data_IF_906453424817
#
_entry.id   IF_906453424817
#
_cell.length_a   1.000
_cell.length_b   1.000
_cell.length_c   1.000
_cell.angle_alpha   90.00
_cell.angle_beta   90.00
_cell.angle_gamma   90.00
#
_symmetry.space_group_name_H-M   'P 1'
#
loop_
_entity.id
_entity.type
_entity.pdbx_description
1 polymer ?
#
# COMPACT_ATOMS: atom_id res chain seq x y z
N UNK A 1 -1.73 -15.58 -29.09
CA UNK A 1 -2.28 -14.70 -28.33
C UNK A 1 -3.52 -13.59 -28.01
N UNK A 2 -4.08 -14.10 -26.63
CA UNK A 2 -5.19 -13.99 -27.07
C UNK A 2 -5.08 -11.78 -26.08
N UNK A 3 -5.79 -11.22 -27.67
CA UNK A 3 -5.50 -9.52 -27.61
C UNK A 3 -6.59 -8.86 -26.69
N UNK A 4 -6.10 -9.07 -25.32
CA UNK A 4 -7.00 -8.57 -24.33
C UNK A 4 -6.46 -7.73 -23.25
N UNK A 5 -6.79 -7.10 -22.49
CA UNK A 5 -7.01 -6.31 -21.49
C UNK A 5 -5.67 -6.63 -21.08
N UNK A 6 -5.44 -7.88 -20.39
CA UNK A 6 -3.92 -8.66 -19.63
C UNK A 6 -2.79 -8.43 -20.71
N UNK A 7 -2.84 -8.69 -22.14
CA UNK A 7 -1.85 -9.12 -23.45
C UNK A 7 -1.42 -6.94 -23.07
N UNK A 8 -2.59 -6.64 -23.36
CA UNK A 8 -2.46 -4.85 -23.56
C UNK A 8 -2.03 -3.70 -23.40
N UNK A 9 -2.59 -4.27 -21.44
CA UNK A 9 -2.27 -3.19 -20.80
C UNK A 9 -1.91 -3.77 -19.45
N UNK A 10 -2.02 -4.53 -18.37
CA UNK A 10 -2.04 -5.22 -17.20
C UNK A 10 -0.15 -5.60 -17.00
N UNK A 11 0.35 -6.79 -18.11
CA UNK A 11 1.47 -6.63 -18.54
C UNK A 11 2.17 -6.01 -18.76
N UNK A 12 2.14 -4.88 -19.48
CA UNK A 12 2.77 -3.76 -20.15
C UNK A 12 3.09 -3.03 -18.81
N UNK A 13 2.06 -2.37 -18.13
CA UNK A 13 2.23 -2.13 -16.99
C UNK A 13 2.55 -2.41 -15.93
N UNK A 14 2.77 -3.10 -15.81
CA UNK A 14 3.69 -4.75 -14.44
C UNK A 14 5.04 -4.23 -14.38
N UNK A 15 5.54 -4.91 -16.11
CA UNK A 15 6.59 -4.82 -16.69
C UNK A 15 7.08 -3.50 -16.42
N UNK A 16 6.35 -2.81 -17.04
CA UNK A 16 7.20 -1.24 -16.80
C UNK A 16 7.24 -0.86 -15.61
N UNK A 17 6.25 -0.73 -14.69
CA UNK A 17 6.58 -0.47 -13.01
C UNK A 17 7.97 -1.27 -12.37
N UNK A 18 7.99 -2.26 -12.53
CA UNK A 18 9.28 -3.21 -12.41
C UNK A 18 10.63 -2.84 -12.52
N UNK A 19 10.54 -2.48 -13.80
CA UNK A 19 11.45 -2.04 -14.78
C UNK A 19 11.72 -0.83 -13.82
N UNK A 20 10.62 0.37 -13.39
CA UNK A 20 11.08 1.70 -12.43
C UNK A 20 11.58 0.90 -11.16
N UNK A 21 12.01 -0.35 -10.08
CA UNK A 21 12.13 -0.50 -9.22
C UNK A 21 10.69 -1.19 -8.25
N UNK A 22 9.85 -0.97 -9.05
CA UNK A 22 8.39 -1.79 -8.12
C UNK A 22 8.77 -2.91 -7.80
N UNK A 23 8.82 -3.30 -6.33
CA UNK A 23 8.45 -5.25 -6.61
C UNK A 23 7.74 -5.57 -6.22
N UNK A 24 7.11 -6.44 -7.57
CA UNK A 24 6.13 -7.41 -7.52
C UNK A 24 5.82 -8.48 -6.63
N UNK A 25 4.51 -8.11 -6.48
CA UNK A 25 3.80 -9.57 -5.61
C UNK A 25 3.21 -10.82 -6.27
N UNK A 26 3.54 -11.85 -6.31
CA UNK A 26 2.96 -12.82 -6.54
C UNK A 26 0.98 -12.81 -6.73
N UNK A 27 0.49 -13.21 -6.87
CA UNK A 27 -0.58 -14.14 -6.86
C UNK A 27 -1.22 -14.83 -5.24
N UNK A 28 -0.43 -15.58 -5.15
CA UNK A 28 -0.44 -16.70 -4.21
C UNK A 28 0.14 -16.18 -2.56
N UNK A 29 1.11 -14.99 -2.92
CA UNK A 29 1.57 -14.00 -1.73
C UNK A 29 0.77 -13.01 -1.41
N UNK A 30 -0.58 -12.53 -2.10
CA UNK A 30 -1.37 -11.25 -1.59
C UNK A 30 -2.16 -11.81 -0.50
N UNK A 31 -1.59 -11.94 0.32
CA UNK A 31 -2.32 -11.98 1.44
C UNK A 31 -2.94 -10.54 2.47
N UNK A 32 -3.47 -9.58 1.64
CA UNK A 32 -4.65 -8.46 2.30
C UNK A 32 -5.22 -8.48 3.08
N UNK A 33 -5.76 -7.37 3.48
CA UNK A 33 -7.13 -7.36 4.14
C UNK A 33 -8.36 -6.80 3.13
N UNK A 34 -9.45 -7.85 2.48
CA UNK A 34 -9.98 -7.33 1.45
C UNK A 34 -10.92 -6.57 1.47
N UNK A 35 -11.39 -5.73 2.99
CA UNK A 35 -12.08 -4.35 3.03
C UNK A 35 -11.20 -3.62 2.65
N UNK A 36 -10.39 -3.41 2.29
CA UNK A 36 -9.33 -2.23 1.80
C UNK A 36 -8.29 -2.26 1.69
N UNK A 37 -7.69 -3.57 0.97
CA UNK A 37 -6.83 -3.94 0.58
C UNK A 37 -4.80 -3.70 0.68
N UNK A 38 -5.18 -3.49 2.51
CA UNK A 38 -4.08 -3.21 2.97
C UNK A 38 -3.26 -4.41 3.34
N UNK A 39 -1.89 -4.34 2.69
CA UNK A 39 -1.10 -5.85 2.94
C UNK A 39 -0.58 -5.46 4.47
N UNK A 40 -1.49 -6.38 5.63
CA UNK A 40 -1.02 -5.76 6.78
C UNK A 40 0.38 -6.28 6.92
N UNK A 41 0.68 -8.13 6.90
CA UNK A 41 2.26 -8.39 6.57
C UNK A 41 3.61 -7.82 6.58
N UNK A 42 2.79 -6.51 5.16
CA UNK A 42 4.12 -5.48 4.90
C UNK A 42 4.02 -4.10 5.59
N UNK A 43 2.49 -3.86 6.34
CA UNK A 43 2.45 -2.13 6.46
C UNK A 43 2.81 -2.08 8.05
N UNK A 44 2.58 -3.35 8.43
CA UNK A 44 2.98 -2.93 10.10
C UNK A 44 4.39 -2.70 10.64
N UNK A 45 5.22 -3.76 9.99
CA UNK A 45 6.63 -3.44 10.28
C UNK A 45 7.28 -2.59 9.43
N UNK A 46 6.89 -1.76 8.39
CA UNK A 46 7.22 -0.63 7.82
C UNK A 46 6.74 0.73 8.98
N UNK A 47 5.53 0.70 9.16
CA UNK A 47 4.89 1.68 9.91
C UNK A 47 5.83 1.83 11.44
N UNK A 48 5.75 0.73 11.81
CA UNK A 48 6.99 0.09 13.17
C UNK A 48 8.37 1.14 12.63
N UNK A 49 8.94 0.76 11.63
CA UNK A 49 10.14 0.91 11.26
C UNK A 49 9.95 2.93 10.78
N UNK A 50 9.65 3.05 10.72
CA UNK A 50 9.07 4.54 9.80
C UNK A 50 9.05 5.27 11.17
N UNK A 51 8.78 4.70 11.87
CA UNK A 51 8.27 5.61 13.14
C UNK A 51 9.01 5.58 14.72
N UNK A 52 9.52 4.55 14.39
CA UNK A 52 10.40 3.87 15.93
C UNK A 52 9.26 3.71 16.77
N UNK A 53 8.19 3.06 16.39
CA UNK A 53 6.94 2.37 17.31
C UNK A 53 7.09 1.00 17.56
N UNK A 54 6.42 0.22 18.84
CA UNK A 54 6.45 -1.08 18.13
C UNK A 54 5.37 -1.69 17.00
N UNK A 55 5.27 -3.01 17.07
CA UNK A 55 4.76 -3.42 15.77
C UNK A 55 2.69 -3.39 16.76
N UNK A 56 2.45 -3.68 17.61
CA UNK A 56 1.69 -3.47 18.80
C UNK A 56 1.05 -2.10 18.53
N UNK A 57 1.78 -1.38 18.13
CA UNK A 57 0.96 0.45 18.00
C UNK A 57 0.77 0.36 16.66
N UNK A 58 1.83 -0.01 15.73
CA UNK A 58 1.39 -0.14 14.06
C UNK A 58 0.28 -0.61 13.72
N UNK A 59 -0.28 -1.68 14.64
CA UNK A 59 -1.56 -2.51 14.66
C UNK A 59 -2.49 -1.91 14.70
N UNK A 60 -2.65 -0.40 15.79
CA UNK A 60 -3.82 0.10 15.85
C UNK A 60 -3.43 0.85 14.91
N UNK A 61 -2.49 2.00 15.04
CA UNK A 61 -2.87 2.66 13.75
C UNK A 61 -3.30 2.00 12.16
N UNK A 62 -3.27 0.66 12.41
CA UNK A 62 -4.23 0.24 11.12
C UNK A 62 -5.59 -0.23 11.05
N UNK A 63 -6.24 -0.10 12.62
CA UNK A 63 -7.29 -0.44 13.29
C UNK A 63 -8.04 1.19 12.87
N UNK A 64 -6.89 1.99 13.71
CA UNK A 64 -8.01 3.56 13.37
C UNK A 64 -8.10 4.12 11.84
N UNK A 65 -7.14 3.23 10.93
CA UNK A 65 -6.97 3.68 9.31
C UNK A 65 -8.60 2.68 9.01
N UNK A 66 -8.46 1.91 8.96
CA UNK A 66 -9.72 1.07 8.81
C UNK A 66 -11.31 1.56 9.10
N UNK A 67 -11.02 2.45 10.67
CA UNK A 67 -12.31 2.90 11.15
C UNK A 67 -12.51 4.31 10.24
N UNK A 68 -11.25 4.86 9.43
CA UNK A 68 -11.45 5.71 8.90
C UNK A 68 -12.21 5.72 7.53
N UNK A 69 -11.87 4.84 7.02
CA UNK A 69 -11.92 3.71 5.38
C UNK A 69 -13.56 3.99 5.69
N UNK A 70 -14.32 3.41 6.28
CA UNK A 70 -15.72 3.75 6.81
C UNK A 70 -16.46 4.92 6.85
N UNK A 71 -15.88 6.38 6.61
CA UNK A 71 -16.77 7.49 6.55
C UNK A 71 -16.62 8.52 5.03
N UNK A 72 -17.75 9.46 5.55
CA UNK A 72 -18.18 10.11 4.14
C UNK A 72 -16.83 10.94 3.58
N UNK A 73 -16.01 11.23 4.45
CA UNK A 73 -14.78 12.16 3.84
C UNK A 73 -14.08 11.93 3.80
N UNK A 74 -13.37 10.68 3.26
CA UNK A 74 -12.53 9.08 3.37
C UNK A 74 -11.26 10.24 2.64
N UNK A 75 -11.69 11.04 1.35
CA UNK A 75 -10.84 11.58 0.49
C UNK A 75 -9.92 12.02 1.15
N UNK A 76 -10.63 13.53 2.49
CA UNK A 76 -9.33 14.53 2.48
C UNK A 76 -8.64 14.24 3.77
N UNK A 77 -9.41 13.32 4.57
CA UNK A 77 -8.90 12.32 5.44
C UNK A 77 -7.65 11.50 5.21
N UNK A 78 -7.90 10.62 4.33
CA UNK A 78 -6.49 9.67 4.12
C UNK A 78 -4.95 10.99 3.00
N UNK A 79 -6.09 12.16 3.10
CA UNK A 79 -4.65 12.88 2.56
C UNK A 79 -4.13 13.94 3.58
N UNK A 80 -4.58 14.02 4.27
CA UNK A 80 -3.99 14.83 5.47
C UNK A 80 -3.66 13.98 6.48
N UNK A 81 -4.03 12.52 6.82
CA UNK A 81 -2.72 11.48 7.21
C UNK A 81 -1.87 11.28 6.56
N UNK A 82 -1.93 11.37 4.78
CA UNK A 82 -0.72 11.04 4.24
C UNK A 82 0.42 12.03 3.99
N UNK A 83 -0.25 13.16 4.60
CA UNK A 83 0.80 14.41 4.22
C UNK A 83 1.06 15.04 5.22
N UNK A 84 0.92 14.27 6.44
CA UNK A 84 0.80 14.69 7.83
C UNK A 84 2.60 14.98 8.47
N UNK A 85 3.17 15.98 8.75
CA UNK A 85 4.79 16.21 9.04
C UNK A 85 4.98 16.12 10.36
N UNK A 86 3.78 15.70 11.53
CA UNK A 86 4.22 15.59 12.88
C UNK A 86 3.09 14.16 12.84
N UNK A 87 3.57 13.39 14.27
CA UNK A 87 3.26 12.52 14.98
C UNK A 87 3.16 11.04 13.67
N UNK A 88 2.45 10.63 13.59
CA UNK A 88 3.12 8.91 12.66
C UNK A 88 2.53 9.13 11.08
N UNK A 89 3.79 9.05 10.96
CA UNK A 89 3.87 9.38 9.58
C UNK A 89 3.54 8.20 8.66
N UNK A 90 3.12 8.30 7.36
CA UNK A 90 3.00 6.89 6.69
C UNK A 90 3.78 7.08 5.43
N UNK A 91 4.19 7.93 5.03
CA UNK A 91 5.10 8.37 4.14
C UNK A 91 6.26 9.35 4.35
N UNK A 92 7.59 8.84 4.48
CA UNK A 92 8.91 9.62 4.31
C UNK A 92 9.18 10.64 3.50
N UNK A 93 8.94 11.76 3.14
CA UNK A 93 8.95 12.72 2.13
C UNK A 93 10.48 13.03 2.28
N UNK A 94 11.23 12.91 3.39
CA UNK A 94 12.57 13.01 3.28
C UNK A 94 13.42 12.13 3.15
N UNK A 95 13.36 11.40 3.40
CA UNK A 95 14.05 9.89 2.69
C UNK A 95 13.21 8.92 1.67
N UNK A 96 12.67 9.80 0.69
CA UNK A 96 11.74 8.85 -0.25
C UNK A 96 11.93 7.41 -0.75
N UNK A 97 13.38 7.65 -1.33
CA UNK A 97 13.93 6.72 -2.11
C UNK A 97 14.38 5.18 -0.63
N UNK A 98 14.64 5.74 0.19
CA UNK A 98 15.23 4.44 0.84
C UNK A 98 14.10 4.19 2.15
N UNK A 99 13.21 5.07 2.92
CA UNK A 99 12.41 4.49 3.82
C UNK A 99 11.16 4.01 2.99
N UNK A 100 10.74 4.49 2.10
CA UNK A 100 9.26 3.96 1.43
C UNK A 100 9.58 3.05 0.75
N UNK A 101 8.82 1.87 0.61
CA UNK A 101 8.17 0.64 0.01
C UNK A 101 7.53 0.87 -1.24
N UNK A 102 7.91 0.73 -2.27
CA UNK A 102 7.27 0.48 -3.43
C UNK A 102 7.05 -0.95 -3.59
N UNK A 103 5.74 -1.51 -3.89
CA UNK A 103 5.30 -2.30 -4.75
C UNK A 103 4.11 -2.46 -5.25
N UNK A 104 4.54 -3.46 -6.54
CA UNK A 104 3.01 -3.68 -7.71
C UNK A 104 2.43 -5.16 -6.95
N UNK A 105 0.86 -5.03 -6.97
CA UNK A 105 0.14 -6.38 -6.99
C UNK A 105 -0.66 -6.25 -8.90
N UNK A 106 -1.06 -7.26 -9.07
CA UNK A 106 -2.21 -7.68 -10.02
C UNK A 106 -3.62 -7.98 -9.41
N UNK A 107 -4.23 -7.40 -9.37
CA UNK A 107 -6.19 -8.14 -8.46
C UNK A 107 -6.60 -8.86 -9.83
N UNK A 108 -6.81 -10.39 -9.65
CA UNK A 108 -8.00 -11.00 -10.30
C UNK A 108 -9.06 -9.94 -10.15
N UNK A 109 -9.79 -9.17 -11.60
CA UNK A 109 -10.88 -8.88 -11.05
C UNK A 109 -11.97 -9.94 -11.39
N UNK A 110 -12.81 -10.74 -10.45
CA UNK A 110 -13.63 -11.77 -10.87
C UNK A 110 -14.79 -11.35 -11.13
N UNK A 111 -15.41 -11.04 -12.69
CA UNK A 111 -16.12 -10.61 -12.55
C UNK A 111 -17.80 -11.43 -12.93
#
# INVERSE_FOLDING_TARGET
MKFNEDSRVKIPALLHLTRLGYKYIPLNQQNRIESNNIFSSIFIPKISALNGISEQEAERILDEINLELDYEDLGKKIYERLTSTSGVKLIDFEKFDISNNFKISNSIIEN
#
